data_IF_772920348775
#
_entry.id   IF_772920348775
#
_cell.length_a   1.000
_cell.length_b   1.000
_cell.length_c   1.000
_cell.angle_alpha   90.00
_cell.angle_beta   90.00
_cell.angle_gamma   90.00
#
_symmetry.space_group_name_H-M   'P 1'
#
loop_
_entity.id
_entity.type
_entity.pdbx_description
1 polymer ?
#
# COMPACT_ATOMS: atom_id res chain seq x y z
N UNK A 1 -10.73 14.14 9.89
CA UNK A 1 -10.53 12.82 9.16
C UNK A 1 -9.53 11.85 8.99
N UNK A 2 -9.12 10.99 9.19
CA UNK A 2 -7.76 10.03 9.08
C UNK A 2 -8.84 8.89 8.19
N UNK A 3 -7.97 8.34 6.88
CA UNK A 3 -8.14 7.11 6.29
C UNK A 3 -6.96 6.50 5.82
N UNK A 4 -7.24 5.11 6.54
CA UNK A 4 -5.82 4.24 5.99
C UNK A 4 -6.49 3.42 4.95
N UNK A 5 -5.63 3.01 3.90
CA UNK A 5 -5.25 2.26 3.02
C UNK A 5 -4.77 1.32 2.95
N UNK A 6 -5.14 0.09 3.25
CA UNK A 6 -3.81 -1.02 3.27
C UNK A 6 -4.30 -2.20 2.18
N UNK A 7 -3.77 -2.75 2.00
CA UNK A 7 -3.74 -4.06 0.60
C UNK A 7 -2.37 -4.48 -0.30
N UNK A 8 -2.56 -5.32 -1.07
CA UNK A 8 -1.81 -5.94 -1.62
C UNK A 8 -0.75 -5.00 -2.66
N UNK A 9 -0.27 -5.57 -3.44
CA UNK A 9 0.60 -4.54 -4.65
C UNK A 9 -0.58 -4.42 -5.62
N UNK A 10 -1.29 -3.56 -6.64
CA UNK A 10 -1.40 -3.60 -8.01
C UNK A 10 -3.14 -3.41 -7.17
N UNK A 11 -3.51 -3.96 -6.10
CA UNK A 11 -4.96 -3.95 -5.63
C UNK A 11 -5.43 -2.33 -5.31
N UNK A 12 -4.98 -1.23 -6.65
CA UNK A 12 -5.48 0.27 -6.83
C UNK A 12 -5.09 1.23 -5.30
N UNK A 13 -4.37 0.33 -4.29
CA UNK A 13 -4.50 1.87 -3.25
C UNK A 13 -4.54 3.16 -3.43
N UNK A 14 -2.93 2.93 -4.38
CA UNK A 14 -3.36 4.71 -4.04
C UNK A 14 -3.96 6.07 -5.31
N UNK A 15 -4.67 4.80 -6.27
CA UNK A 15 -5.62 5.48 -6.80
C UNK A 15 -6.60 5.94 -6.59
N UNK A 16 -7.63 4.90 -5.18
CA UNK A 16 -8.27 5.17 -4.85
C UNK A 16 -7.82 5.88 -3.73
N UNK A 17 -6.83 5.77 -2.79
CA UNK A 17 -6.69 7.19 -2.01
C UNK A 17 -6.66 8.59 -2.79
N UNK A 18 -6.14 8.89 -3.44
CA UNK A 18 -5.79 10.26 -4.57
C UNK A 18 -7.08 10.66 -4.90
N UNK A 19 -8.23 9.71 -5.44
CA UNK A 19 -9.74 10.32 -5.18
C UNK A 19 -10.40 10.52 -4.08
N UNK A 20 -10.36 9.79 -3.39
CA UNK A 20 -10.86 10.02 -1.68
C UNK A 20 -10.33 11.45 -1.72
N UNK A 21 -9.11 11.81 -1.97
CA UNK A 21 -8.71 12.76 -0.99
C UNK A 21 -8.95 14.27 -1.75
N UNK A 22 -8.91 13.86 -3.37
CA UNK A 22 -9.27 15.14 -3.85
C UNK A 22 -11.14 15.45 -3.34
N UNK A 23 -11.58 14.49 -3.46
CA UNK A 23 -13.06 14.25 -2.86
C UNK A 23 -13.67 15.11 -1.71
N UNK A 24 -12.98 14.40 -0.42
CA UNK A 24 -13.16 14.75 0.51
C UNK A 24 -11.79 16.06 1.07
N UNK A 25 -10.89 16.81 0.03
CA UNK A 25 -10.02 17.55 0.42
C UNK A 25 -9.40 17.19 1.79
N UNK A 26 -9.01 16.04 1.13
CA UNK A 26 -7.73 15.70 2.41
C UNK A 26 -6.41 15.87 1.64
N UNK A 27 -5.19 15.44 2.58
CA UNK A 27 -3.81 15.37 2.38
C UNK A 27 -3.93 13.86 1.75
N UNK A 28 -3.28 13.84 0.84
CA UNK A 28 -3.15 12.37 0.47
C UNK A 28 -1.30 12.16 0.65
N UNK A 29 -0.93 11.26 1.46
CA UNK A 29 0.49 10.36 1.80
C UNK A 29 0.69 9.07 1.12
N UNK A 30 1.44 8.38 0.37
CA UNK A 30 1.74 7.14 -0.18
C UNK A 30 2.76 6.44 0.25
N UNK A 31 3.49 5.54 0.83
CA UNK A 31 4.71 4.92 1.61
C UNK A 31 4.67 4.13 0.32
N UNK A 32 4.24 3.57 -0.58
CA UNK A 32 4.36 2.88 -1.77
C UNK A 32 5.13 3.66 -2.66
N UNK A 33 4.20 5.36 -2.98
CA UNK A 33 5.46 6.13 -3.86
C UNK A 33 7.03 6.43 -3.10
N UNK A 34 6.37 6.76 -1.63
CA UNK A 34 7.90 6.99 -0.79
C UNK A 34 9.28 5.41 -0.99
N UNK A 35 8.46 4.67 -0.55
CA UNK A 35 9.53 3.02 -1.03
C UNK A 35 10.17 3.51 -2.79
N UNK A 36 8.74 3.59 -3.68
CA UNK A 36 9.51 3.96 -5.28
C UNK A 36 10.50 5.03 -5.22
N UNK A 37 11.12 6.03 -4.62
CA UNK A 37 11.41 6.55 -4.38
C UNK A 37 12.92 6.41 -4.00
N UNK A 38 12.62 6.43 -3.06
CA UNK A 38 14.12 5.53 -2.36
C UNK A 38 14.68 4.24 -3.03
N UNK A 39 13.78 3.66 -4.24
CA UNK A 39 14.69 2.69 -4.92
C UNK A 39 15.49 3.53 -6.48
N UNK A 40 14.24 4.38 -6.63
CA UNK A 40 15.07 5.37 -7.79
C UNK A 40 15.86 5.97 -7.65
N UNK A 41 16.34 6.66 -6.45
CA UNK A 41 17.42 7.32 -5.42
C UNK A 41 19.03 6.21 -5.47
N UNK A 42 18.68 4.63 -5.38
CA UNK A 42 19.99 4.16 -5.23
C UNK A 42 20.26 3.51 -6.36
N UNK A 43 19.41 3.68 -7.62
CA UNK A 43 19.60 2.93 -8.81
C UNK A 43 19.06 1.53 -8.69
N UNK A 44 17.98 0.87 -8.18
CA UNK A 44 17.61 -0.96 -8.20
C UNK A 44 15.95 -0.43 -7.83
N UNK A 45 15.43 -1.59 -8.05
CA UNK A 45 14.49 -1.74 -8.14
C UNK A 45 13.26 -2.03 -7.16
N UNK A 46 12.51 -2.25 -7.35
CA UNK A 46 11.58 -2.51 -5.93
C UNK A 46 12.12 -3.75 -5.08
N UNK A 47 11.95 -4.66 -5.93
CA UNK A 47 12.27 -5.97 -5.44
C UNK A 47 14.01 -6.03 -4.95
N UNK A 48 15.09 -5.23 -5.59
CA UNK A 48 16.22 -5.52 -5.11
C UNK A 48 15.65 -4.53 -3.84
N UNK A 49 15.42 -3.24 -3.49
CA UNK A 49 15.25 -2.54 -2.12
C UNK A 49 14.28 -3.64 -0.88
N UNK A 50 13.45 -4.37 -1.65
CA UNK A 50 12.67 -5.23 -0.65
C UNK A 50 13.88 -6.21 0.04
N UNK A 51 14.69 -6.59 -0.88
CA UNK A 51 15.37 -7.90 -0.19
C UNK A 51 16.63 -7.14 0.62
N UNK A 52 16.98 -6.05 0.24
CA UNK A 52 17.72 -4.92 1.14
C UNK A 52 17.48 -4.57 2.51
N UNK A 53 16.50 -4.42 2.59
CA UNK A 53 15.64 -4.25 3.83
C UNK A 53 15.42 -5.66 4.90
N UNK A 54 15.55 -6.83 4.27
CA UNK A 54 15.62 -8.02 4.90
C UNK A 54 16.91 -8.07 5.89
N UNK A 55 18.22 -7.20 5.33
CA UNK A 55 19.80 -7.09 6.40
C UNK A 55 19.46 -5.43 6.78
N UNK A 56 19.01 -4.70 5.94
CA UNK A 56 19.27 -3.48 6.37
C UNK A 56 18.17 -2.72 7.13
N UNK A 57 17.38 -2.76 7.98
CA UNK A 57 15.99 -2.55 8.88
C UNK A 57 15.92 -0.70 8.99
N UNK A 58 17.03 -0.16 8.52
CA UNK A 58 16.96 0.94 8.18
C UNK A 58 16.39 1.71 7.20
N UNK A 59 16.20 1.02 6.20
CA UNK A 59 14.45 1.60 5.26
C UNK A 59 13.62 1.09 5.71
N UNK A 60 12.90 0.18 6.65
CA UNK A 60 11.72 0.47 6.72
C UNK A 60 11.66 1.07 8.12
N UNK A 61 13.17 1.43 8.93
CA UNK A 61 13.29 2.84 9.85
C UNK A 61 12.57 4.35 9.30
N UNK A 62 13.17 4.53 7.90
CA UNK A 62 12.76 5.33 7.42
C UNK A 62 11.52 5.89 6.64
N UNK A 63 10.90 4.46 6.57
CA UNK A 63 9.59 4.44 6.16
C UNK A 63 8.68 4.40 6.88
N UNK A 64 9.40 4.15 8.04
CA UNK A 64 8.17 4.03 9.67
C UNK A 64 7.88 5.40 10.24
N UNK A 65 9.21 5.95 10.33
CA UNK A 65 9.10 7.70 10.50
C UNK A 65 8.07 8.75 10.07
N UNK A 66 8.18 8.11 9.01
CA UNK A 66 7.16 9.11 7.95
C UNK A 66 5.66 8.78 8.06
N UNK A 67 4.87 7.34 8.60
CA UNK A 67 4.05 6.84 9.45
C UNK A 67 3.48 7.40 10.73
N UNK A 68 4.83 7.25 11.57
CA UNK A 68 4.76 7.82 12.96
C UNK A 68 4.71 9.15 12.86
N UNK A 69 5.09 10.11 12.26
CA UNK A 69 5.11 11.39 12.27
C UNK A 69 3.91 12.08 12.14
N UNK A 70 2.76 11.28 11.32
CA UNK A 70 1.66 11.52 10.95
C UNK A 70 0.27 11.00 12.19
N UNK A 71 1.05 10.95 13.28
CA UNK A 71 -0.47 10.01 14.57
C UNK A 71 -1.07 11.51 14.94
N UNK A 72 0.35 12.41 14.99
CA UNK A 72 -0.66 13.52 15.79
C UNK A 72 -1.34 14.61 14.39
N UNK A 73 -1.60 14.28 13.42
CA UNK A 73 -2.18 14.96 12.18
C UNK A 73 -3.88 14.36 11.90
N UNK A 74 -4.34 15.20 11.80
CA UNK A 74 -5.65 15.17 10.83
C UNK A 74 -5.81 15.66 9.90
N UNK A 75 -6.78 15.23 9.00
CA UNK A 75 -7.70 15.39 8.14
C UNK A 75 -6.53 14.89 6.66
N UNK A 76 -6.09 13.27 6.59
CA UNK A 76 -5.45 12.87 5.85
C UNK A 76 -6.06 11.24 5.10
N UNK A 77 -5.75 10.91 4.18
CA UNK A 77 -5.27 9.69 3.90
C UNK A 77 -3.71 9.25 3.74
N UNK A 78 -4.06 7.93 3.83
CA UNK A 78 -2.53 7.37 3.75
C UNK A 78 -2.83 5.81 3.05
N UNK A 79 -1.51 5.54 2.29
CA UNK A 79 -1.83 4.70 1.65
C UNK A 79 -0.35 3.51 1.84
N UNK A 80 -0.64 2.15 1.93
CA UNK A 80 0.87 1.69 2.67
C UNK A 80 0.08 -0.37 2.83
N UNK A 81 1.33 -0.53 3.59
CA UNK A 81 1.08 -2.10 3.95
C UNK A 81 0.19 -1.83 5.64
N UNK A 82 1.65 -1.00 6.08
CA UNK A 82 1.08 -1.00 7.83
C UNK A 82 0.46 0.24 8.41
N UNK A 83 -0.19 1.05 7.24
CA UNK A 83 -0.78 2.15 7.52
C UNK A 83 -1.74 2.38 8.81
N UNK A 84 -2.74 0.72 8.66
CA UNK A 84 -3.91 0.67 9.78
C UNK A 84 -3.54 -0.04 11.14
N UNK A 85 -1.87 -0.35 10.89
CA UNK A 85 -1.27 -0.27 12.62
C UNK A 85 -0.50 0.67 12.93
N UNK A 86 0.16 1.37 12.05
CA UNK A 86 0.95 2.44 12.76
C UNK A 86 -0.37 3.97 12.78
N UNK A 87 -1.56 3.84 12.57
CA UNK A 87 -2.49 5.20 12.62
C UNK A 87 -3.58 4.16 13.08
N UNK A 88 -3.69 3.85 13.95
CA UNK A 88 -4.44 3.10 15.29
C UNK A 88 -5.83 3.93 15.50
N UNK A 89 -5.52 5.73 15.42
CA UNK A 89 -7.04 6.55 15.81
C UNK A 89 -7.84 6.97 14.42
N UNK A 90 -7.05 5.71 12.86
CA UNK A 90 -8.09 5.87 12.20
C UNK A 90 -9.31 6.33 12.23
N UNK A 91 -10.19 7.12 11.63
CA UNK A 91 -11.39 7.00 11.89
C UNK A 91 -12.29 5.57 10.44
N UNK A 92 -11.22 5.42 9.46
CA UNK A 92 -11.75 4.22 8.61
C UNK A 92 -10.27 3.59 8.00
N UNK A 93 -10.27 2.08 8.43
CA UNK A 93 -9.32 1.34 8.12
C UNK A 93 -9.71 0.55 6.69
N UNK A 94 -9.08 0.79 5.96
CA UNK A 94 -9.61 -0.30 4.71
C UNK A 94 -8.58 -0.79 4.30
N UNK A 95 -9.23 -2.32 3.51
CA UNK A 95 -7.72 -3.10 3.03
C UNK A 95 -8.81 -3.53 1.55
N UNK A 96 -7.75 -3.18 0.79
CA UNK A 96 -8.06 -3.71 -0.63
C UNK A 96 -7.11 -4.45 -0.85
N UNK A 97 -8.01 -6.17 -1.26
CA UNK A 97 -7.45 -7.37 -1.76
C UNK A 97 -7.58 -7.13 -3.18
N UNK A 98 -7.08 -8.04 -3.86
CA UNK A 98 -7.05 -8.67 -5.59
C UNK A 98 -6.64 -9.45 -5.71
N UNK A 99 -7.32 -10.48 -6.59
CA UNK A 99 -6.31 -11.59 -7.59
C UNK A 99 -4.91 -10.87 -8.16
N UNK A 100 -4.17 -12.48 -8.06
CA UNK A 100 -2.60 -12.03 -8.02
C UNK A 100 -2.92 -11.67 -9.96
N UNK A 101 -3.02 -12.03 -10.90
CA UNK A 101 -3.32 -12.20 -12.09
C UNK A 101 -4.08 -10.43 -13.04
N UNK A 102 -4.60 -9.86 -12.18
CA UNK A 102 -5.33 -8.72 -12.13
C UNK A 102 -4.30 -7.97 -11.55
N UNK A 103 -3.60 -8.32 -10.24
CA UNK A 103 -2.94 -7.55 -10.07
C UNK A 103 -1.66 -6.82 -11.52
N UNK A 104 -1.02 -8.24 -11.53
CA UNK A 104 -0.33 -7.95 -12.55
C UNK A 104 -0.32 -7.13 -13.82
N UNK A 105 -1.58 -7.57 -14.16
CA UNK A 105 -2.24 -6.41 -15.33
C UNK A 105 -1.83 -4.98 -15.37
N UNK A 106 -2.68 -4.49 -13.75
CA UNK A 106 -2.90 -3.38 -13.13
C UNK A 106 -1.28 -2.84 -13.38
N UNK A 107 -0.42 -3.45 -12.34
CA UNK A 107 1.18 -2.80 -12.32
C UNK A 107 1.70 -2.78 -14.18
N UNK A 108 1.28 -4.04 -14.50
CA UNK A 108 2.07 -3.73 -16.20
C UNK A 108 1.52 -2.52 -17.19
N UNK A 109 0.15 -2.44 -16.52
CA UNK A 109 -0.75 -0.80 -17.55
C UNK A 109 -0.11 0.55 -16.50
N UNK A 110 0.32 0.22 -15.85
CA UNK A 110 0.75 1.04 -14.85
C UNK A 110 1.91 1.76 -15.62
N UNK A 111 1.97 2.36 -15.86
CA UNK A 111 2.90 3.53 -16.51
C UNK A 111 4.64 3.95 -15.39
N UNK A 112 4.75 3.15 -14.34
CA UNK A 112 5.41 3.91 -13.21
C UNK A 112 6.58 3.29 -13.26
N UNK A 113 7.69 4.19 -13.18
CA UNK A 113 9.04 3.95 -13.08
C UNK A 113 9.34 2.94 -12.34
N UNK A 114 10.73 2.25 -13.59
CA UNK A 114 11.17 1.03 -12.86
C UNK A 114 10.45 -0.57 -13.20
N UNK A 115 8.90 -0.32 -13.71
CA UNK A 115 8.32 -1.72 -13.88
C UNK A 115 7.45 -2.00 -15.20
N UNK A 116 8.54 -1.11 -15.93
CA UNK A 116 7.72 -1.11 -17.62
C UNK A 116 8.93 -2.59 -18.57
N UNK A 117 8.41 -3.05 -19.04
CA UNK A 117 8.23 -4.01 -20.18
C UNK A 117 8.86 -5.05 -19.25
N UNK A 118 8.08 -5.63 -18.35
CA UNK A 118 7.79 -6.92 -17.67
C UNK A 118 6.75 -7.73 -18.54
N UNK A 119 7.18 -9.28 -18.74
CA UNK A 119 5.63 -10.47 -18.40
C UNK A 119 5.39 -10.54 -17.54
N UNK A 120 3.65 -10.81 -17.62
CA UNK A 120 2.62 -10.95 -16.68
C UNK A 120 3.43 -11.73 -15.80
N UNK A 121 4.02 -13.04 -15.77
CA UNK A 121 4.34 -14.25 -14.88
C UNK A 121 5.84 -13.03 -14.13
N UNK A 122 6.74 -13.10 -14.82
CA UNK A 122 7.71 -11.80 -14.04
C UNK A 122 7.16 -11.06 -13.03
N UNK A 123 6.26 -10.43 -13.32
CA UNK A 123 5.43 -9.61 -12.77
C UNK A 123 5.08 -10.28 -11.35
N UNK A 124 4.40 -11.24 -11.39
CA UNK A 124 3.28 -11.67 -10.14
C UNK A 124 4.79 -12.66 -9.72
N UNK A 125 5.77 -12.98 -9.83
CA UNK A 125 7.12 -13.83 -8.95
C UNK A 125 7.44 -12.42 -8.46
N UNK A 126 7.88 -11.57 -9.09
CA UNK A 126 7.85 -10.33 -8.15
C UNK A 126 7.38 -9.50 -6.89
N UNK A 127 6.01 -9.76 -7.31
CA UNK A 127 4.92 -9.64 -6.24
C UNK A 127 4.75 -10.50 -5.32
N UNK A 128 4.90 -11.79 -5.32
CA UNK A 128 5.21 -12.93 -4.33
C UNK A 128 6.68 -12.62 -3.61
N UNK A 129 7.66 -12.59 -4.14
CA UNK A 129 8.53 -12.38 -3.96
C UNK A 129 8.69 -11.26 -2.50
N UNK A 130 8.06 -10.32 -2.92
CA UNK A 130 8.13 -8.77 -2.37
C UNK A 130 7.19 -9.22 -0.83
N UNK A 131 6.10 -9.49 -1.45
CA UNK A 131 4.98 -9.48 -0.10
C UNK A 131 5.68 -10.84 0.95
N UNK A 132 6.28 -12.22 0.61
CA UNK A 132 6.77 -12.49 1.21
C UNK A 132 7.91 -12.01 2.19
N UNK A 133 8.94 -11.51 1.38
CA UNK A 133 9.60 -10.17 2.27
C UNK A 133 9.46 -9.55 3.20
N UNK A 134 8.41 -8.34 2.62
CA UNK A 134 7.40 -7.42 3.57
C UNK A 134 6.82 -8.64 4.84
N UNK A 135 6.08 -9.22 4.77
CA UNK A 135 5.67 -10.30 5.70
C UNK A 135 6.59 -10.88 6.63
N UNK A 136 7.60 -11.09 6.49
CA UNK A 136 8.75 -11.98 7.41
C UNK A 136 8.88 -11.09 8.33
N UNK A 137 9.71 -9.10 7.40
CA UNK A 137 10.35 -8.37 7.91
C UNK A 137 9.12 -7.57 9.16
N UNK A 138 8.01 -7.55 8.86
CA UNK A 138 6.73 -7.18 9.47
C UNK A 138 6.42 -7.85 10.87
N UNK A 139 6.55 -8.95 10.71
CA UNK A 139 6.26 -10.02 11.69
C UNK A 139 7.65 -10.15 12.61
N UNK A 140 8.78 -10.16 12.43
CA UNK A 140 9.93 -9.73 13.07
C UNK A 140 10.08 -8.48 13.76
N UNK A 141 10.26 -7.42 13.28
CA UNK A 141 9.82 -6.12 13.65
C UNK A 141 8.65 -5.71 14.69
N UNK A 142 7.36 -5.80 14.06
CA UNK A 142 6.39 -5.66 15.21
C UNK A 142 5.14 -6.51 15.33
N UNK A 143 5.37 -7.72 14.85
CA UNK A 143 4.61 -8.86 15.29
C UNK A 143 3.46 -8.36 14.91
N UNK A 144 3.46 -8.28 13.71
CA UNK A 144 2.03 -7.50 12.63
C UNK A 144 2.39 -8.58 11.69
N UNK A 145 1.08 -9.34 11.07
CA UNK A 145 0.81 -9.87 9.46
C UNK A 145 -0.31 -8.78 9.42
N UNK A 146 -0.22 -8.00 8.09
CA UNK A 146 -0.68 -6.89 7.67
C UNK A 146 -2.14 -7.56 6.85
N UNK A 147 -2.23 -8.65 6.69
CA UNK A 147 -3.25 -9.36 6.27
C UNK A 147 -4.60 -9.73 7.48
N UNK A 148 -3.99 -9.89 8.66
CA UNK A 148 -4.83 -9.76 9.46
C UNK A 148 -6.17 -8.99 9.33
N UNK A 149 -7.51 -9.28 8.96
CA UNK A 149 -8.76 -9.04 8.84
C UNK A 149 -8.87 -8.30 9.95
N UNK A 150 -8.74 -8.45 10.77
CA UNK A 150 -8.83 -8.01 12.08
C UNK A 150 -8.31 -6.57 12.69
N UNK A 151 -7.63 -5.81 11.48
CA UNK A 151 -7.02 -4.77 11.56
C UNK A 151 -7.80 -3.61 11.16
N UNK A 152 -8.71 -3.97 10.19
CA UNK A 152 -9.39 -3.25 9.57
C UNK A 152 -11.10 -3.61 9.47
N UNK A 153 -11.54 -2.27 9.41
CA UNK A 153 -13.00 -2.11 9.65
C UNK A 153 -13.85 -2.52 8.44
N UNK A 154 -13.44 -2.01 6.92
CA UNK A 154 -13.83 -2.03 6.12
C UNK A 154 -12.62 -3.18 4.86
N UNK A 155 -13.03 -4.16 4.02
CA UNK A 155 -12.55 -5.30 3.33
C UNK A 155 -13.40 -4.97 1.98
N UNK A 156 -12.58 -4.79 0.85
CA UNK A 156 -13.00 -4.94 -1.14
C UNK A 156 -11.93 -5.62 -1.15
N UNK A 157 -12.75 -6.93 -2.19
CA UNK A 157 -12.22 -7.61 -3.15
C UNK A 157 -12.58 -6.44 -4.25
N UNK A 158 -11.29 -6.19 -4.97
CA UNK A 158 -11.14 -4.96 -6.31
C UNK A 158 -11.44 -6.18 -7.36
N UNK A 159 -10.73 -7.45 -7.55
CA UNK A 159 -10.60 -8.28 -8.92
C UNK A 159 -11.54 -7.72 -9.76
N UNK A 160 -12.42 -7.86 -10.32
CA UNK A 160 -13.89 -7.53 -10.64
C UNK A 160 -14.50 -6.19 -10.28
N UNK A 161 -13.89 -5.51 -10.12
CA UNK A 161 -14.68 -4.13 -8.99
C UNK A 161 -13.64 -2.64 -10.04
N UNK A 162 -14.59 -1.77 -11.04
CA UNK A 162 -14.21 -0.99 -11.70
C UNK A 162 -13.56 0.34 -10.19
N UNK A 163 -12.55 1.35 -10.50
CA UNK A 163 -12.45 2.06 -9.86
C UNK A 163 -13.55 2.64 -9.17
N UNK A 164 -14.75 3.40 -9.75
CA UNK A 164 -15.79 4.35 -9.09
C UNK A 164 -16.45 3.31 -8.76
N UNK A 165 -16.98 1.63 -8.55
CA UNK A 165 -17.08 1.13 -7.83
C UNK A 165 -16.52 0.61 -6.44
N UNK A 166 -14.98 0.90 -6.25
CA UNK A 166 -14.32 0.70 -5.25
C UNK A 166 -14.72 2.05 -4.28
N UNK A 167 -14.30 3.05 -5.34
CA UNK A 167 -14.60 4.53 -4.73
C UNK A 167 -16.20 4.24 -3.88
N UNK A 168 -16.83 4.35 -4.26
CA UNK A 168 -18.60 4.42 -3.81
C UNK A 168 -18.90 3.32 -2.69
N UNK A 169 -18.45 1.98 -2.96
CA UNK A 169 -18.48 1.21 -1.08
C UNK A 169 -17.54 2.23 -0.05
N UNK A 170 -16.18 2.70 -0.28
CA UNK A 170 -15.69 2.89 0.50
C UNK A 170 -16.16 4.43 1.16
N UNK A 171 -17.52 5.87 0.14
CA UNK A 171 -17.67 6.67 0.22
C UNK A 171 -19.02 6.30 1.04
N UNK A 172 -19.75 5.12 1.22
CA UNK A 172 -20.78 4.94 1.92
C UNK A 172 -20.70 4.40 3.58
N UNK A 173 -19.11 4.21 3.52
CA UNK A 173 -18.35 4.10 5.12
C UNK A 173 -17.68 4.98 5.36
N UNK A 174 -17.84 6.39 4.83
CA UNK A 174 -17.26 7.54 5.64
C UNK A 174 -18.47 8.29 6.29
N UNK A 175 -18.16 8.41 7.60
CA UNK A 175 -19.22 8.91 7.86
C UNK A 175 -18.89 10.49 8.35
#
# INVERSE_FOLDING_TARGET
MIITISGKAGSGKSTIAKQLSKKLKLKHYSIGDLMRQIALDKGISLNELSKQAESDKSIDKELDKKQIALKNKDNFIIDGRLTAFFIPNADLKVFLDCDDEVRAERIQKDERKGEKNQEIDEIIENIEQREKSERKRYKELYKVDYYDKKLYGLIIDTTDLSIGEVFEKIMKSVK
#
